data_IF_836355172305
#
_entry.id   IF_836355172305
#
_cell.length_a   1.000
_cell.length_b   1.000
_cell.length_c   1.000
_cell.angle_alpha   90.00
_cell.angle_beta   90.00
_cell.angle_gamma   90.00
#
_symmetry.space_group_name_H-M   'P 1'
#
loop_
_entity.id
_entity.type
_entity.pdbx_description
1 polymer ?
#
# COMPACT_ATOMS: atom_id res chain seq x y z
N UNK A 1 11.67 13.48 26.55
CA UNK A 1 11.65 12.68 26.02
C UNK A 1 11.51 12.67 24.03
N UNK A 2 11.93 13.60 23.54
CA UNK A 2 11.74 13.95 21.78
C UNK A 2 13.23 13.77 21.72
N UNK A 3 13.98 12.76 21.44
CA UNK A 3 15.59 12.93 20.99
C UNK A 3 16.28 11.57 20.32
N UNK A 4 14.99 10.98 19.79
CA UNK A 4 15.46 9.52 19.02
C UNK A 4 15.21 9.33 17.30
N UNK A 5 14.12 10.88 16.70
CA UNK A 5 14.45 10.56 15.35
C UNK A 5 15.42 11.22 14.56
N UNK A 6 16.65 11.86 14.77
CA UNK A 6 17.79 11.88 14.14
C UNK A 6 18.71 11.03 14.25
N UNK A 7 18.29 9.66 14.20
CA UNK A 7 19.46 8.18 14.06
C UNK A 7 19.62 8.10 12.57
N UNK A 8 20.79 8.82 11.93
CA UNK A 8 20.59 8.08 10.64
C UNK A 8 21.05 6.67 10.39
N UNK A 9 19.61 6.21 9.45
CA UNK A 9 20.02 4.68 9.07
C UNK A 9 20.95 4.49 8.48
N UNK A 10 22.15 4.45 9.36
CA UNK A 10 23.08 3.70 8.66
C UNK A 10 22.71 2.20 8.45
N UNK A 11 22.82 1.79 6.83
CA UNK A 11 22.22 0.07 6.77
C UNK A 11 23.05 -0.68 7.82
N UNK A 12 22.49 -0.91 8.48
CA UNK A 12 22.80 -1.88 9.27
C UNK A 12 22.10 -3.61 8.87
N UNK A 13 22.85 -4.37 9.05
CA UNK A 13 22.24 -5.93 9.58
C UNK A 13 20.73 -5.96 9.51
N UNK A 14 20.18 -5.14 10.05
CA UNK A 14 18.67 -5.50 10.31
C UNK A 14 17.66 -5.19 9.54
N UNK A 15 18.23 -4.96 7.87
CA UNK A 15 17.22 -4.96 6.70
C UNK A 15 17.04 -5.76 6.19
N UNK A 16 17.04 -6.90 6.51
CA UNK A 16 16.92 -8.35 6.44
C UNK A 16 16.03 -9.01 6.62
N UNK A 17 15.12 -9.20 5.16
CA UNK A 17 13.53 -9.75 5.05
C UNK A 17 13.29 -10.88 5.25
N UNK A 18 12.72 -11.37 6.12
CA UNK A 18 12.07 -12.83 5.81
C UNK A 18 11.51 -13.71 4.71
N UNK A 19 11.84 -14.19 4.00
CA UNK A 19 11.22 -15.17 2.65
C UNK A 19 9.84 -15.12 2.92
N UNK A 20 9.29 -15.35 3.80
CA UNK A 20 7.64 -15.72 3.87
C UNK A 20 7.24 -14.10 3.95
N UNK A 21 7.65 -12.97 4.73
CA UNK A 21 6.94 -11.90 4.57
C UNK A 21 7.07 -10.88 3.59
N UNK A 22 9.16 -11.37 2.91
CA UNK A 22 8.85 -10.90 1.43
C UNK A 22 7.69 -11.40 0.58
N UNK A 23 7.61 -12.60 0.12
CA UNK A 23 6.45 -13.47 -0.26
C UNK A 23 5.06 -12.54 -0.31
N UNK A 24 4.40 -11.73 1.19
CA UNK A 24 3.65 -11.22 1.49
C UNK A 24 3.70 -9.58 0.47
N UNK A 25 4.94 -9.14 0.30
CA UNK A 25 5.07 -8.41 0.03
C UNK A 25 5.37 -8.31 -1.26
N UNK A 26 5.59 -8.70 -1.98
CA UNK A 26 5.84 -8.80 -3.49
C UNK A 26 4.17 -8.33 -4.76
N UNK A 27 3.03 -9.12 -4.24
CA UNK A 27 1.86 -8.57 -5.18
C UNK A 27 1.99 -7.05 -4.95
N UNK A 28 2.23 -6.90 -3.66
CA UNK A 28 2.46 -5.09 -3.06
C UNK A 28 3.44 -4.32 -4.07
N UNK A 29 4.55 -5.25 -4.36
CA UNK A 29 5.63 -4.30 -4.93
C UNK A 29 5.30 -4.24 -6.44
N UNK A 30 4.55 -5.42 -6.64
CA UNK A 30 4.65 -5.38 -8.51
C UNK A 30 3.78 -4.39 -8.71
N UNK A 31 2.25 -4.21 -7.75
CA UNK A 31 1.80 -3.34 -7.76
C UNK A 31 1.92 -1.73 -8.10
N UNK A 32 3.01 -1.36 -7.04
CA UNK A 32 3.55 -0.08 -6.81
C UNK A 32 4.44 -0.01 -8.40
N UNK A 33 4.93 -1.18 -8.33
CA UNK A 33 5.68 -0.61 -10.06
C UNK A 33 5.27 -0.51 -11.00
N UNK A 34 4.10 -1.02 -11.52
CA UNK A 34 3.30 -0.97 -12.16
C UNK A 34 2.59 0.08 -12.78
N UNK A 35 2.31 1.02 -11.26
CA UNK A 35 1.66 2.29 -11.22
C UNK A 35 2.64 3.46 -11.32
N UNK A 36 3.90 3.31 -11.59
CA UNK A 36 4.92 4.01 -11.03
C UNK A 36 5.10 4.79 -9.71
N UNK A 37 4.56 4.08 -8.39
CA UNK A 37 4.93 4.58 -7.46
C UNK A 37 5.11 3.95 -6.04
N UNK A 38 6.09 3.40 -6.57
CA UNK A 38 7.24 2.08 -5.71
C UNK A 38 7.43 3.38 -4.31
N UNK A 39 6.96 2.77 -3.44
CA UNK A 39 7.01 3.47 -1.76
C UNK A 39 8.28 2.71 -1.10
N UNK A 40 8.77 1.29 -1.32
CA UNK A 40 10.13 0.93 -1.24
C UNK A 40 10.43 0.38 -2.13
N UNK A 41 11.67 -0.81 -1.85
CA UNK A 41 12.28 -1.53 -2.94
C UNK A 41 12.63 -2.87 -2.34
N UNK A 42 12.60 -4.31 -2.32
CA UNK A 42 12.82 -5.17 -2.21
C UNK A 42 13.74 -5.57 -3.14
N UNK A 43 14.88 -5.55 -2.86
CA UNK A 43 16.35 -6.12 -3.44
C UNK A 43 17.24 -6.51 -2.51
N UNK A 44 17.82 -8.26 -2.72
CA UNK A 44 18.36 -9.02 -2.48
C UNK A 44 18.31 -9.25 -0.72
N UNK A 45 16.57 -9.68 -0.69
CA UNK A 45 16.05 -9.70 0.84
C UNK A 45 16.25 -8.87 1.17
N UNK A 46 16.58 -7.21 1.41
CA UNK A 46 16.61 -5.90 2.01
C UNK A 46 15.30 -5.04 1.33
N UNK A 47 14.93 -4.55 2.33
CA UNK A 47 14.31 -3.31 1.86
C UNK A 47 14.81 -1.80 1.69
N UNK A 48 15.06 -1.48 0.63
CA UNK A 48 15.72 -0.47 0.36
C UNK A 48 14.79 1.03 0.29
N UNK A 49 15.25 2.12 0.54
CA UNK A 49 14.63 3.43 -0.16
C UNK A 49 14.84 3.00 -1.40
N UNK A 50 13.74 3.85 -1.83
CA UNK A 50 13.72 4.25 -3.27
C UNK A 50 15.03 5.24 -4.04
N UNK A 51 15.73 5.24 -5.00
CA UNK A 51 16.74 6.11 -5.77
C UNK A 51 15.79 7.18 -6.10
N UNK A 52 17.25 8.84 -6.18
CA UNK A 52 16.84 9.54 -7.40
C UNK A 52 16.06 9.12 -8.61
N UNK A 53 16.32 8.29 -8.99
CA UNK A 53 16.14 7.66 -10.60
C UNK A 53 14.69 6.90 -10.58
N UNK A 54 13.48 6.40 -9.30
CA UNK A 54 12.94 5.94 -9.08
C UNK A 54 11.99 7.09 -8.99
N UNK A 55 12.44 7.93 -8.17
CA UNK A 55 11.57 8.99 -8.46
C UNK A 55 11.32 9.90 -9.72
N UNK A 56 12.38 10.08 -10.21
CA UNK A 56 12.12 10.41 -11.56
C UNK A 56 11.06 10.07 -12.20
N UNK A 57 11.21 8.66 -12.27
CA UNK A 57 10.58 7.84 -12.98
C UNK A 57 9.07 7.73 -12.83
N UNK A 58 9.05 7.92 -11.46
CA UNK A 58 7.54 8.13 -10.41
C UNK A 58 6.70 9.50 -10.82
N UNK A 59 7.65 10.80 -10.95
CA UNK A 59 7.70 12.01 -11.56
C UNK A 59 7.11 12.08 -12.93
N UNK A 60 7.56 11.30 -13.62
CA UNK A 60 7.02 10.88 -15.40
C UNK A 60 6.14 10.57 -15.40
N UNK A 61 5.94 9.41 -14.97
CA UNK A 61 4.33 8.78 -14.75
C UNK A 61 3.42 9.58 -14.42
N UNK A 62 3.52 10.48 -13.24
CA UNK A 62 2.82 11.22 -13.03
C UNK A 62 2.17 12.52 -13.48
N UNK A 63 3.37 12.57 -14.63
CA UNK A 63 2.97 14.18 -15.50
C UNK A 63 1.85 13.45 -16.82
N UNK A 64 2.43 12.14 -17.10
CA UNK A 64 2.15 11.48 -18.04
C UNK A 64 0.40 11.40 -17.75
N UNK A 65 0.35 10.80 -16.64
CA UNK A 65 -1.12 11.15 -16.52
C UNK A 65 -1.78 11.63 -16.04
N UNK A 66 -1.38 13.18 -15.66
CA UNK A 66 -2.12 14.56 -15.68
C UNK A 66 -2.24 14.82 -16.70
N UNK A 67 -1.43 14.68 -17.96
CA UNK A 67 -1.58 14.73 -19.65
C UNK A 67 -2.55 14.07 -19.98
N UNK A 68 -2.75 12.80 -19.84
CA UNK A 68 -3.61 12.02 -20.56
C UNK A 68 -4.93 12.35 -20.08
N UNK A 69 -5.39 12.45 -18.27
CA UNK A 69 -6.24 13.08 -18.14
C UNK A 69 -7.10 14.36 -18.73
N UNK A 70 -6.15 15.65 -18.58
CA UNK A 70 -6.08 16.81 -19.80
C UNK A 70 -6.26 16.59 -20.65
N UNK A 71 -5.60 15.84 -21.59
CA UNK A 71 -6.35 15.48 -23.35
C UNK A 71 -7.16 14.47 -23.39
N UNK A 72 -7.87 14.06 -22.17
CA UNK A 72 -9.51 12.88 -22.28
C UNK A 72 -10.26 14.45 -22.18
N UNK A 73 -10.47 14.96 -20.70
CA UNK A 73 -11.40 15.98 -21.09
C UNK A 73 -11.57 16.51 -22.52
N UNK A 74 -10.62 17.51 -22.70
CA UNK A 74 -9.93 18.10 -23.95
C UNK A 74 -10.95 17.15 -25.15
N UNK A 75 -11.17 16.00 -25.10
CA UNK A 75 -11.95 15.10 -26.46
C UNK A 75 -13.42 15.12 -25.84
N UNK A 76 -13.36 15.33 -24.79
CA UNK A 76 -15.11 14.57 -24.49
C UNK A 76 -14.99 16.67 -24.81
N UNK A 77 -15.11 17.47 -24.43
CA UNK A 77 -15.74 19.11 -24.72
C UNK A 77 -15.98 19.00 -26.53
N UNK A 78 -15.30 18.32 -26.95
CA UNK A 78 -16.16 18.11 -28.36
C UNK A 78 -17.57 17.57 -28.79
N UNK A 79 -17.49 16.33 -27.90
CA UNK A 79 -18.53 15.42 -27.75
C UNK A 79 -20.12 15.68 -27.38
N UNK A 80 -20.08 16.36 -25.69
CA UNK A 80 -20.94 16.43 -24.76
C UNK A 80 -21.08 18.01 -25.83
N UNK A 81 -22.05 17.96 -26.57
CA UNK A 81 -22.98 18.97 -27.23
C UNK A 81 -23.85 19.27 -25.93
N UNK A 82 -23.78 20.88 -25.62
CA UNK A 82 -24.90 21.39 -24.77
C UNK A 82 -25.40 20.60 -23.18
N UNK A 83 -25.27 19.68 -22.74
CA UNK A 83 -25.28 19.34 -21.59
C UNK A 83 -24.60 19.63 -20.71
N UNK A 84 -24.72 20.97 -20.28
CA UNK A 84 -24.02 21.79 -19.04
C UNK A 84 -23.34 21.11 -17.73
N UNK A 85 -24.01 20.17 -17.36
CA UNK A 85 -24.02 19.51 -15.83
C UNK A 85 -22.71 18.35 -16.35
N UNK A 86 -22.46 17.80 -17.23
CA UNK A 86 -21.30 16.67 -17.32
C UNK A 86 -20.48 17.14 -17.77
N UNK A 87 -20.08 18.32 -18.47
CA UNK A 87 -18.89 19.16 -18.74
C UNK A 87 -18.30 19.69 -16.61
N UNK A 88 -19.31 19.64 -15.84
CA UNK A 88 -19.20 20.46 -14.73
C UNK A 88 -18.22 19.55 -13.78
N UNK A 89 -19.18 17.92 -14.02
CA UNK A 89 -18.40 16.75 -13.58
C UNK A 89 -17.09 16.53 -13.98
N UNK A 90 -16.74 16.69 -15.46
CA UNK A 90 -15.32 16.06 -15.96
C UNK A 90 -14.31 17.05 -15.55
N UNK A 91 -14.75 18.36 -15.33
CA UNK A 91 -13.69 19.28 -14.20
C UNK A 91 -13.41 19.12 -13.09
N UNK A 92 -14.52 18.55 -12.36
CA UNK A 92 -14.63 18.31 -11.00
C UNK A 92 -13.55 16.69 -10.95
N UNK A 93 -14.03 15.99 -11.58
CA UNK A 93 -12.88 14.69 -12.00
C UNK A 93 -11.87 14.92 -12.13
N UNK A 94 -11.17 15.60 -13.13
CA UNK A 94 -9.53 16.09 -12.96
C UNK A 94 -9.01 16.80 -12.22
N UNK A 95 -9.41 17.93 -11.87
CA UNK A 95 -9.54 18.48 -10.74
C UNK A 95 -8.71 17.32 -9.05
N UNK A 96 -9.87 16.63 -8.77
CA UNK A 96 -9.86 15.93 -7.69
C UNK A 96 -8.42 14.79 -8.13
N UNK A 97 -8.88 14.06 -9.43
CA UNK A 97 -7.76 12.88 -9.63
C UNK A 97 -6.71 13.59 -9.68
N UNK A 98 -6.27 14.46 -10.17
CA UNK A 98 -4.56 15.02 -10.46
C UNK A 98 -4.22 15.40 -9.39
N UNK A 99 -5.33 16.73 -8.25
CA UNK A 99 -4.97 16.66 -6.96
C UNK A 99 -4.76 15.75 -5.59
N UNK A 100 -5.59 14.39 -6.08
CA UNK A 100 -5.24 12.64 -5.65
C UNK A 100 -3.87 12.35 -5.77
N UNK A 101 -3.51 12.19 -7.39
CA UNK A 101 -2.14 11.52 -7.99
C UNK A 101 -0.54 12.73 -7.44
N UNK A 102 -1.22 13.93 -6.83
CA UNK A 102 -0.25 14.77 -6.72
C UNK A 102 -0.01 14.43 -5.34
N UNK A 103 -0.78 14.50 -4.59
CA UNK A 103 -1.08 14.42 -3.01
C UNK A 103 -0.63 12.75 -2.89
N UNK A 104 -0.62 12.03 -3.39
CA UNK A 104 -0.22 10.60 -3.38
C UNK A 104 1.12 10.65 -3.61
N UNK A 105 1.53 11.42 -4.60
CA UNK A 105 2.85 11.33 -4.86
C UNK A 105 4.09 12.15 -3.83
N UNK A 106 3.23 12.71 -3.55
CA UNK A 106 4.49 13.92 -2.68
C UNK A 106 4.37 12.92 -1.15
N UNK A 107 3.09 12.10 -1.03
CA UNK A 107 3.22 11.69 0.23
C UNK A 107 3.79 10.42 0.33
N UNK A 108 4.22 9.71 -0.65
CA UNK A 108 5.28 8.87 -0.94
C UNK A 108 6.59 9.07 -1.48
N UNK A 109 6.92 9.91 -1.75
CA UNK A 109 8.41 10.85 -1.63
C UNK A 109 8.81 11.14 -0.60
N UNK A 110 7.38 11.76 0.36
CA UNK A 110 8.29 12.30 1.80
C UNK A 110 8.14 11.51 2.61
N UNK A 111 7.58 10.33 2.51
CA UNK A 111 7.40 9.05 3.88
C UNK A 111 7.87 8.13 3.23
N UNK A 112 8.43 7.70 2.17
CA UNK A 112 9.29 6.70 2.03
C UNK A 112 10.12 5.99 3.30
N UNK A 113 10.79 6.53 4.35
CA UNK A 113 11.41 6.34 5.08
C UNK A 113 10.50 5.74 6.56
N UNK A 114 9.40 6.38 6.61
CA UNK A 114 8.45 5.66 7.41
C UNK A 114 7.99 4.63 6.89
N UNK A 115 7.42 4.22 5.20
CA UNK A 115 6.56 3.08 5.21
C UNK A 115 7.65 1.99 5.08
N UNK A 116 8.95 2.19 5.26
CA UNK A 116 10.30 1.04 5.41
C UNK A 116 10.17 0.84 6.92
N UNK A 117 10.15 1.84 7.27
CA UNK A 117 10.22 1.87 9.06
C UNK A 117 9.02 0.48 9.35
N UNK A 118 8.04 1.49 9.09
CA UNK A 118 6.55 0.40 9.58
C UNK A 118 6.48 -0.51 8.78
N UNK A 119 7.06 -1.35 7.52
CA UNK A 119 7.74 -3.23 6.88
C UNK A 119 8.57 -3.49 7.98
N UNK A 120 9.60 -2.78 8.51
CA UNK A 120 10.37 -3.47 9.24
C UNK A 120 9.65 -4.15 10.81
N UNK A 121 9.12 -2.82 11.86
CA UNK A 121 8.13 -2.99 12.31
C UNK A 121 7.33 -4.16 12.27
N UNK A 122 6.43 -4.28 11.51
CA UNK A 122 5.61 -5.06 10.86
C UNK A 122 6.04 -6.56 10.68
N UNK A 123 7.39 -6.70 10.41
CA UNK A 123 8.09 -7.67 10.01
C UNK A 123 8.65 -8.66 11.79
N UNK A 124 9.02 -7.38 12.30
CA UNK A 124 9.64 -7.89 13.99
C UNK A 124 7.59 -8.14 15.03
N UNK A 125 6.96 -7.28 14.75
CA UNK A 125 5.67 -7.75 15.39
C UNK A 125 5.68 -9.26 14.10
N UNK A 126 5.77 -9.40 13.09
CA UNK A 126 5.53 -10.97 12.58
C UNK A 126 6.19 -12.26 13.16
N UNK A 127 7.50 -11.68 12.97
CA UNK A 127 8.34 -12.36 14.24
C UNK A 127 7.85 -13.00 15.53
N UNK A 128 7.90 -12.69 15.78
CA UNK A 128 7.57 -12.65 17.51
C UNK A 128 6.09 -13.00 17.93
N UNK A 129 4.96 -12.83 17.02
CA UNK A 129 3.73 -13.30 16.78
C UNK A 129 3.08 -14.01 15.87
N UNK A 130 4.18 -15.16 15.51
CA UNK A 130 4.24 -16.04 13.96
C UNK A 130 2.96 -16.68 14.53
N UNK A 131 2.30 -17.50 13.26
CA UNK A 131 1.52 -18.97 12.97
C UNK A 131 2.06 -18.52 11.35
N UNK A 132 3.06 -19.24 11.36
CA UNK A 132 2.88 -19.55 9.76
C UNK A 132 2.28 -20.30 9.17
N UNK A 133 1.20 -20.96 9.63
CA UNK A 133 0.17 -21.60 9.02
C UNK A 133 -1.00 -20.87 8.87
N UNK A 134 -1.30 -19.58 9.65
CA UNK A 134 -2.26 -18.70 9.24
C UNK A 134 -1.91 -17.59 8.22
N UNK A 135 -0.20 -17.49 8.47
CA UNK A 135 0.51 -16.28 7.55
C UNK A 135 0.47 -16.69 6.21
N UNK A 136 0.54 -17.71 5.89
CA UNK A 136 0.92 -18.74 4.48
C UNK A 136 -0.62 -19.05 3.38
N UNK A 137 -1.49 -18.84 4.71
CA UNK A 137 -2.79 -18.83 3.78
C UNK A 137 -3.47 -17.46 4.03
N UNK A 138 -3.31 -16.25 4.12
CA UNK A 138 -2.78 -15.08 4.35
C UNK A 138 -2.36 -14.26 3.12
N UNK A 139 -0.82 -15.22 2.39
CA UNK A 139 -0.52 -14.54 1.41
C UNK A 139 -1.16 -15.08 0.14
N UNK A 140 -1.47 -16.19 0.53
CA UNK A 140 -1.82 -17.04 -0.42
C UNK A 140 -3.42 -16.20 -0.63
N UNK A 141 -4.20 -15.72 0.14
CA UNK A 141 -5.08 -14.94 -0.16
C UNK A 141 -4.93 -13.20 -0.59
N UNK A 142 -4.42 -12.84 -0.22
CA UNK A 142 -3.81 -11.26 -0.73
C UNK A 142 -3.02 -11.71 -2.26
N UNK A 143 -2.49 -12.79 -2.73
CA UNK A 143 -2.18 -13.11 -4.06
C UNK A 143 -4.07 -13.47 -4.78
N UNK A 144 -4.68 -14.35 -4.35
CA UNK A 144 -5.46 -14.29 -5.07
C UNK A 144 -6.68 -13.00 -5.07
N UNK A 145 -6.69 -12.16 -4.16
CA UNK A 145 -7.83 -11.03 -3.90
C UNK A 145 -7.21 -10.04 -5.22
N UNK A 146 -5.84 -9.93 -5.19
CA UNK A 146 -5.21 -9.63 -6.23
C UNK A 146 -5.12 -9.41 -7.87
N UNK A 147 -5.28 -10.89 -8.20
CA UNK A 147 -5.51 -11.53 -8.83
C UNK A 147 -6.86 -11.33 -9.31
N UNK A 148 -7.85 -11.71 -8.75
CA UNK A 148 -9.15 -11.55 -9.03
C UNK A 148 -9.47 -10.12 -9.09
N UNK A 149 -9.27 -9.34 -8.51
CA UNK A 149 -9.42 -7.82 -8.54
C UNK A 149 -8.70 -7.56 -10.01
N UNK A 150 -7.33 -7.89 -10.65
CA UNK A 150 -7.15 -7.53 -11.69
C UNK A 150 -8.25 -8.14 -12.60
N UNK A 151 -8.17 -9.20 -12.97
CA UNK A 151 -9.24 -9.78 -13.64
C UNK A 151 -10.33 -9.42 -13.77
N UNK A 152 -10.89 -9.31 -12.72
CA UNK A 152 -12.56 -8.73 -12.76
C UNK A 152 -12.34 -7.20 -13.38
N UNK A 153 -11.33 -6.20 -13.06
CA UNK A 153 -11.52 -4.64 -13.73
C UNK A 153 -11.06 -4.98 -15.28
N UNK A 154 -10.32 -5.77 -15.88
CA UNK A 154 -9.87 -5.80 -17.07
C UNK A 154 -10.75 -6.51 -17.22
N UNK A 155 -11.87 -7.56 -17.02
CA UNK A 155 -12.75 -8.20 -17.89
C UNK A 155 -13.89 -7.03 -17.90
N UNK A 156 -13.77 -6.21 -16.79
CA UNK A 156 -15.21 -5.65 -17.14
C UNK A 156 -14.90 -3.96 -18.03
N UNK A 157 -13.55 -3.61 -17.40
CA UNK A 157 -13.21 -2.83 -19.19
C UNK A 157 -13.15 -2.94 -20.23
N UNK A 158 -13.20 -4.10 -20.51
CA UNK A 158 -12.55 -5.29 -21.84
C UNK A 158 -14.32 -5.09 -22.57
N UNK A 159 -15.13 -5.63 -21.48
CA UNK A 159 -16.57 -5.81 -21.56
C UNK A 159 -17.25 -4.15 -22.23
N UNK A 160 -16.91 -3.36 -21.66
CA UNK A 160 -17.33 -2.20 -21.45
C UNK A 160 -17.11 -1.39 -23.03
N UNK A 161 -15.34 -1.33 -22.76
CA UNK A 161 -14.99 -1.19 -24.07
C UNK A 161 -15.50 -1.41 -25.60
N UNK A 162 -16.09 -2.57 -25.76
CA UNK A 162 -16.09 -3.38 -26.93
C UNK A 162 -17.55 -2.96 -26.96
N UNK A 163 -18.55 -3.04 -26.19
CA UNK A 163 -20.05 -2.40 -25.88
C UNK A 163 -20.26 -1.61 -26.32
N UNK A 164 -19.86 -0.26 -25.88
CA UNK A 164 -19.78 0.82 -25.80
C UNK A 164 -18.91 1.56 -26.94
N UNK A 165 -18.27 0.17 -27.82
CA UNK A 165 -17.22 1.36 -28.70
C UNK A 165 -17.01 2.71 -27.77
N UNK A 166 -16.15 2.31 -26.70
CA UNK A 166 -15.27 3.54 -26.21
C UNK A 166 -14.08 3.45 -26.54
N UNK A 167 -13.39 4.53 -27.55
CA UNK A 167 -11.88 4.96 -27.66
C UNK A 167 -11.27 4.38 -26.55
N UNK A 168 -9.96 3.37 -26.90
CA UNK A 168 -8.55 2.88 -26.48
C UNK A 168 -8.36 3.62 -25.29
N UNK A 169 -8.32 5.21 -25.67
CA UNK A 169 -7.67 6.06 -24.63
C UNK A 169 -8.48 5.91 -22.94
N UNK A 170 -9.58 5.68 -23.45
CA UNK A 170 -10.46 5.61 -22.07
C UNK A 170 -10.25 4.46 -21.07
N UNK A 171 -10.20 3.39 -22.05
CA UNK A 171 -9.94 2.39 -21.05
C UNK A 171 -8.16 2.23 -20.55
N UNK A 172 -7.24 3.37 -21.16
CA UNK A 172 -6.13 3.96 -20.59
C UNK A 172 -6.61 4.73 -19.09
N UNK A 173 -7.19 5.34 -19.27
CA UNK A 173 -7.46 6.30 -18.52
C UNK A 173 -8.31 5.58 -16.96
N UNK A 174 -8.78 4.26 -18.01
CA UNK A 174 -9.09 3.33 -16.61
C UNK A 174 -8.38 2.61 -15.55
N UNK A 175 -7.13 2.56 -16.09
CA UNK A 175 -5.82 1.86 -15.28
C UNK A 175 -5.51 3.03 -14.32
N UNK A 176 -5.46 4.17 -14.53
CA UNK A 176 -5.10 4.96 -13.40
C UNK A 176 -5.93 5.14 -12.15
N UNK A 177 -7.66 4.89 -12.60
CA UNK A 177 -8.52 4.86 -11.32
C UNK A 177 -8.36 3.91 -10.50
N UNK A 178 -8.14 2.68 -10.95
CA UNK A 178 -7.68 1.48 -10.90
C UNK A 178 -6.77 1.64 -9.72
N UNK A 179 -5.09 2.11 -9.84
CA UNK A 179 -4.23 2.70 -8.84
C UNK A 179 -5.19 3.14 -7.71
N UNK A 180 -5.86 3.82 -7.15
CA UNK A 180 -6.32 4.13 -6.70
C UNK A 180 -7.13 3.21 -5.86
N UNK A 181 -8.41 2.40 -6.20
CA UNK A 181 -8.54 1.31 -5.51
C UNK A 181 -7.44 0.57 -4.91
N UNK A 182 -6.10 0.21 -5.97
CA UNK A 182 -5.37 -0.45 -5.36
C UNK A 182 -5.08 -0.18 -3.97
N UNK A 183 -4.36 1.23 -3.75
CA UNK A 183 -3.60 1.79 -2.33
C UNK A 183 -5.35 1.24 -1.29
N UNK A 184 -6.13 1.31 -1.35
CA UNK A 184 -7.26 1.05 -0.59
C UNK A 184 -7.18 -0.04 -0.53
N UNK A 185 -7.20 -1.42 -1.60
CA UNK A 185 -6.95 -2.56 -1.27
C UNK A 185 -5.58 -2.86 -0.15
N UNK A 186 -4.62 -2.38 -0.90
CA UNK A 186 -3.30 -2.57 0.03
C UNK A 186 -3.68 -2.11 1.72
N UNK A 187 -4.29 -0.62 2.14
CA UNK A 187 -4.40 -0.65 2.93
C UNK A 187 -5.19 -1.71 3.89
N UNK A 188 -6.34 -1.91 3.24
CA UNK A 188 -7.51 -2.66 4.48
C UNK A 188 -6.84 -4.01 4.36
N UNK A 189 -5.57 -4.44 3.48
CA UNK A 189 -5.10 -5.97 3.99
C UNK A 189 -3.76 -5.92 5.24
N UNK A 190 -3.31 -4.56 5.22
CA UNK A 190 -2.62 -3.98 6.27
C UNK A 190 -3.50 -3.98 7.57
N UNK A 191 -4.07 -3.52 7.53
CA UNK A 191 -5.21 -3.72 8.80
C UNK A 191 -5.64 -4.74 9.19
N UNK A 192 -6.31 -5.23 8.03
CA UNK A 192 -6.50 -6.72 8.26
C UNK A 192 -5.35 -7.46 9.07
N UNK A 193 -4.08 -7.72 8.61
CA UNK A 193 -3.18 -8.33 8.66
C UNK A 193 -2.14 -8.14 10.63
N UNK A 194 -2.36 -6.82 10.68
CA UNK A 194 -2.19 -6.48 12.22
C UNK A 194 -3.39 -6.25 12.99
N UNK A 195 -5.21 -7.02 12.80
CA UNK A 195 -6.01 -7.08 13.76
C UNK A 195 -5.73 -8.72 14.15
N UNK A 196 -5.34 -9.16 12.78
CA UNK A 196 -4.98 -10.92 12.93
C UNK A 196 -3.54 -11.57 14.05
N UNK A 197 -2.47 -10.11 13.93
CA UNK A 197 -1.28 -10.33 15.36
C UNK A 197 -2.00 -9.92 16.37
N UNK A 198 -2.95 -9.21 16.48
CA UNK A 198 -3.62 -8.59 17.76
C UNK A 198 -4.60 -10.23 18.63
N UNK A 199 -4.80 -10.84 17.59
CA UNK A 199 -5.85 -11.78 17.70
C UNK A 199 -5.07 -12.97 17.90
N UNK A 200 -3.73 -13.17 17.73
CA UNK A 200 -2.58 -14.38 17.76
C UNK A 200 -2.02 -13.98 18.94
N UNK A 201 -1.73 -12.25 19.32
CA UNK A 201 -1.27 -12.06 20.87
C UNK A 201 -2.03 -12.61 21.70
N UNK A 202 -3.32 -11.94 22.06
CA UNK A 202 -4.62 -12.03 22.75
C UNK A 202 -4.69 -14.11 23.46
N UNK A 203 -4.69 -14.46 22.27
CA UNK A 203 -4.25 -16.50 22.50
C UNK A 203 -2.69 -16.42 22.98
N UNK A 204 -1.67 -15.77 22.95
CA UNK A 204 -0.24 -15.91 23.73
C UNK A 204 -0.66 -15.95 25.02
N UNK A 205 -1.39 -14.38 25.38
CA UNK A 205 -1.69 -14.18 26.55
C UNK A 205 -2.78 -14.73 27.74
N UNK A 206 -3.31 -15.83 26.64
CA UNK A 206 -4.12 -16.44 27.60
C UNK A 206 -3.57 -17.63 27.91
N UNK A 207 -2.66 -18.54 27.02
CA UNK A 207 -1.98 -19.56 27.41
C UNK A 207 -0.38 -18.90 28.45
N UNK A 208 -0.45 -17.86 28.79
CA UNK A 208 0.63 -17.66 29.81
C UNK A 208 -0.01 -17.74 30.64
N UNK A 209 -1.17 -17.68 31.68
CA UNK A 209 -2.02 -17.21 32.83
C UNK A 209 -1.96 -18.73 33.59
N UNK A 210 -1.43 -19.53 32.55
CA UNK A 210 -1.43 -21.16 32.99
C UNK A 210 -0.29 -21.45 33.59
N UNK A 211 0.78 -21.00 33.16
CA UNK A 211 2.19 -21.44 33.55
C UNK A 211 2.92 -20.53 34.64
N UNK A 212 2.78 -20.88 35.94
CA UNK A 212 3.06 -20.03 36.80
C UNK A 212 4.64 -19.98 37.32
N UNK A 213 5.43 -20.43 36.89
CA UNK A 213 6.80 -21.00 37.69
C UNK A 213 7.89 -19.99 36.52
N UNK A 214 7.76 -19.27 35.76
CA UNK A 214 8.70 -18.31 34.80
C UNK A 214 7.67 -16.87 34.26
N UNK A 215 7.03 -16.20 35.19
CA UNK A 215 5.83 -15.28 34.49
C UNK A 215 6.25 -13.57 34.63
N UNK A 216 7.27 -13.55 35.08
CA UNK A 216 7.76 -12.20 35.07
C UNK A 216 8.78 -11.84 34.03
N UNK A 217 9.72 -12.11 33.21
CA UNK A 217 10.41 -11.91 32.05
C UNK A 217 9.76 -11.81 30.92
N UNK A 218 8.60 -13.05 30.99
CA UNK A 218 7.45 -13.24 29.74
C UNK A 218 6.55 -12.12 29.64
N UNK A 219 6.45 -11.35 30.82
CA UNK A 219 4.72 -10.58 30.99
C UNK A 219 5.59 -9.52 30.24
N UNK A 220 6.59 -9.09 30.26
CA UNK A 220 7.39 -7.86 29.51
C UNK A 220 7.21 -8.13 27.87
N UNK A 221 7.95 -9.50 27.54
CA UNK A 221 8.39 -9.41 26.04
C UNK A 221 6.81 -9.23 25.42
N UNK A 222 6.01 -10.27 26.28
CA UNK A 222 4.54 -10.09 25.54
C UNK A 222 3.98 -8.46 25.55
N UNK A 223 4.54 -7.62 26.67
CA UNK A 223 3.47 -6.48 26.46
C UNK A 223 4.00 -5.64 25.85
N UNK A 224 5.60 -5.43 25.39
CA UNK A 224 7.13 -5.45 24.25
C UNK A 224 6.00 -5.57 22.93
N UNK A 225 5.71 -7.23 22.65
CA UNK A 225 4.73 -7.35 21.50
C UNK A 225 3.72 -6.31 21.15
N UNK A 226 2.97 -6.32 22.13
CA UNK A 226 1.71 -5.25 22.13
C UNK A 226 2.18 -3.88 21.80
N UNK A 227 3.02 -3.13 22.44
CA UNK A 227 3.60 -1.78 21.99
C UNK A 227 3.81 -1.72 20.56
N UNK A 228 4.52 -2.90 20.05
CA UNK A 228 5.13 -2.59 19.03
C UNK A 228 3.72 -2.66 17.68
N UNK A 229 2.92 -3.99 17.83
CA UNK A 229 1.54 -3.51 17.28
C UNK A 229 1.04 -2.74 17.14
N UNK A 230 1.11 -1.66 18.59
CA UNK A 230 0.36 -0.47 18.29
C UNK A 230 1.38 0.62 17.89
N UNK A 231 2.23 0.58 17.79
CA UNK A 231 3.38 2.07 17.55
C UNK A 231 3.11 1.29 15.96
N UNK A 232 2.85 -0.12 14.98
CA UNK A 232 2.64 -0.29 13.83
C UNK A 232 1.16 0.51 13.25
N UNK A 233 0.45 0.15 13.96
CA UNK A 233 -1.17 0.87 13.64
C UNK A 233 -1.19 2.54 13.18
N UNK A 234 -0.22 3.12 14.36
CA UNK A 234 0.07 4.67 14.86
C UNK A 234 0.86 5.18 13.75
N UNK A 235 1.51 4.16 12.88
CA UNK A 235 2.47 4.57 11.87
C UNK A 235 1.68 4.07 10.55
N UNK A 236 0.66 3.10 10.38
CA UNK A 236 -0.23 3.42 9.88
C UNK A 236 -1.30 4.49 9.48
N UNK A 237 -2.27 4.65 10.44
CA UNK A 237 -2.78 5.88 10.85
C UNK A 237 -2.34 6.71 10.45
N UNK A 238 -1.20 7.61 10.48
CA UNK A 238 -0.61 8.70 10.08
C UNK A 238 -0.58 8.61 8.64
N UNK A 239 0.19 7.33 7.82
CA UNK A 239 0.14 7.23 6.93
C UNK A 239 -1.16 7.52 5.54
N UNK A 240 -1.89 7.18 6.21
CA UNK A 240 -3.43 6.86 5.74
C UNK A 240 -4.48 8.14 5.97
N UNK A 241 -4.12 8.98 7.19
CA UNK A 241 -4.95 9.87 7.35
C UNK A 241 -5.26 11.21 6.88
N UNK A 242 -4.16 11.26 5.74
CA UNK A 242 -3.71 12.86 5.28
C UNK A 242 -3.90 11.94 3.19
N UNK A 243 -4.48 10.55 3.20
CA UNK A 243 -5.40 10.27 1.83
C UNK A 243 -6.60 10.07 2.02
#
# INVERSE_FOLDING_TARGET
>A
MSSKYHQDVTVSSHNLVDKDFQSMLYPIDFMQTVYFCPKYRIKEDRILPTNVTLHLFALSGLTMFVCLYMYRTYAMHYVIDQETTLYIFSYYDIFSFSLGLVLNYIIHVVRTRRNILFILNLQEVHRNVNDEKSFKRFTVQNWAAFICYISLYISINIFVTIYLQIPVMEFICGFIIMCFDMNMILASRFIKLLCDKIVLWNGQLKNLKWSENDSENRCDVIFQDYVNILDCYDMFKSTYHLL
#
